data_IF_286825594724
#
_entry.id   IF_286825594724
#
_cell.length_a   1.000
_cell.length_b   1.000
_cell.length_c   1.000
_cell.angle_alpha   90.00
_cell.angle_beta   90.00
_cell.angle_gamma   90.00
#
_symmetry.space_group_name_H-M   'P 1'
#
loop_
_entity.id
_entity.type
_entity.pdbx_description
1 polymer ?
#
# COMPACT_ATOMS: atom_id res chain seq x y z
N UNK A 1 67.67 -15.31 -62.59
CA UNK A 1 66.97 -14.47 -61.57
C UNK A 1 66.07 -14.20 -61.71
N UNK A 2 64.67 -15.47 -60.54
CA UNK A 2 63.54 -15.43 -60.57
C UNK A 2 63.36 -15.72 -59.45
N UNK A 3 62.38 -15.12 -58.24
CA UNK A 3 62.66 -14.86 -56.88
C UNK A 3 61.72 -15.78 -56.19
N UNK A 4 62.01 -16.52 -55.08
CA UNK A 4 61.54 -16.98 -53.65
C UNK A 4 59.86 -16.82 -53.59
N UNK A 5 58.91 -17.93 -53.87
CA UNK A 5 57.80 -17.74 -53.05
C UNK A 5 57.95 -18.05 -51.66
N UNK A 6 57.26 -17.51 -51.00
CA UNK A 6 57.57 -17.53 -49.37
C UNK A 6 57.05 -19.07 -48.78
N UNK A 7 57.85 -19.60 -47.87
CA UNK A 7 56.97 -21.21 -47.36
C UNK A 7 55.96 -21.37 -46.56
N UNK A 8 55.28 -20.52 -46.45
CA UNK A 8 53.95 -20.07 -45.78
C UNK A 8 52.98 -20.59 -46.20
N UNK A 9 52.58 -21.18 -47.56
CA UNK A 9 51.22 -22.03 -48.55
C UNK A 9 51.59 -23.22 -47.93
N UNK A 10 52.73 -23.80 -47.84
CA UNK A 10 52.75 -25.19 -47.81
C UNK A 10 52.29 -25.69 -45.87
N UNK A 11 52.31 -25.11 -45.35
CA UNK A 11 52.22 -24.92 -43.76
C UNK A 11 50.58 -24.75 -43.31
N UNK A 12 49.88 -23.95 -43.73
CA UNK A 12 48.62 -23.73 -43.33
C UNK A 12 47.78 -24.91 -43.95
N UNK A 13 48.05 -26.09 -44.77
CA UNK A 13 47.00 -27.01 -45.25
C UNK A 13 47.04 -27.83 -43.91
N UNK A 14 48.12 -28.34 -43.22
CA UNK A 14 47.97 -29.08 -42.01
C UNK A 14 46.89 -28.64 -40.43
N UNK A 15 47.35 -27.32 -40.58
CA UNK A 15 46.86 -26.85 -39.32
C UNK A 15 44.98 -26.44 -40.20
N UNK A 16 44.78 -26.41 -41.09
CA UNK A 16 43.15 -26.32 -41.46
C UNK A 16 42.73 -27.31 -41.52
N UNK A 17 43.74 -28.35 -41.87
CA UNK A 17 42.74 -30.62 -41.76
C UNK A 17 42.67 -30.50 -39.96
N UNK A 18 43.38 -30.13 -39.27
CA UNK A 18 43.38 -30.49 -37.84
C UNK A 18 42.30 -29.38 -37.47
N UNK A 19 42.27 -28.29 -37.58
CA UNK A 19 40.80 -27.75 -37.37
C UNK A 19 39.45 -27.97 -37.43
N UNK A 20 39.53 -28.38 -39.08
CA UNK A 20 38.08 -29.11 -38.93
C UNK A 20 37.20 -30.09 -38.14
N UNK A 21 38.27 -31.30 -37.59
CA UNK A 21 38.00 -32.27 -36.40
C UNK A 21 37.54 -31.73 -35.54
N UNK A 22 38.28 -30.40 -35.05
CA UNK A 22 38.01 -29.65 -33.97
C UNK A 22 36.34 -28.92 -33.69
N UNK A 23 36.35 -28.06 -34.92
CA UNK A 23 35.26 -27.63 -35.51
C UNK A 23 33.70 -28.12 -35.50
N UNK A 24 34.31 -30.02 -35.58
CA UNK A 24 33.08 -30.78 -35.96
C UNK A 24 32.69 -31.38 -34.46
N UNK A 25 33.84 -31.28 -33.36
CA UNK A 25 33.44 -31.61 -31.74
C UNK A 25 32.94 -30.73 -31.08
N UNK A 26 32.84 -29.16 -31.98
CA UNK A 26 32.53 -27.82 -31.11
C UNK A 26 31.11 -27.57 -31.63
N UNK A 27 30.38 -28.08 -32.58
CA UNK A 27 29.14 -28.06 -33.21
C UNK A 27 28.06 -28.71 -32.54
N UNK A 28 28.71 -29.98 -31.70
CA UNK A 28 27.38 -30.74 -31.15
C UNK A 28 27.65 -29.93 -29.49
N UNK A 29 28.53 -29.37 -29.09
CA UNK A 29 28.50 -29.13 -27.53
C UNK A 29 28.12 -27.80 -27.47
N UNK A 30 27.74 -26.73 -28.80
CA UNK A 30 27.27 -25.64 -28.83
C UNK A 30 25.81 -25.52 -29.09
N UNK A 31 25.40 -26.61 -29.60
CA UNK A 31 24.18 -27.37 -29.78
C UNK A 31 23.62 -27.21 -29.05
N UNK A 32 24.00 -28.41 -27.54
CA UNK A 32 23.24 -28.74 -26.87
C UNK A 32 23.77 -27.60 -25.87
N UNK A 33 24.69 -26.36 -25.11
CA UNK A 33 24.16 -25.42 -24.62
C UNK A 33 23.20 -24.52 -24.94
N UNK A 34 23.04 -24.47 -26.53
CA UNK A 34 22.07 -23.36 -27.03
C UNK A 34 20.73 -24.58 -26.74
N UNK A 35 20.57 -25.45 -26.78
CA UNK A 35 19.50 -26.62 -26.47
C UNK A 35 19.39 -26.25 -24.81
N UNK A 36 20.19 -26.36 -24.15
CA UNK A 36 19.92 -25.77 -22.54
C UNK A 36 19.67 -24.35 -22.57
N UNK A 37 19.98 -24.06 -22.65
CA UNK A 37 19.50 -22.55 -22.90
C UNK A 37 18.09 -22.30 -23.15
N UNK A 38 17.97 -22.54 -24.12
CA UNK A 38 15.85 -22.59 -24.45
C UNK A 38 15.31 -23.54 -23.62
N UNK A 39 15.88 -24.69 -23.03
CA UNK A 39 15.26 -25.24 -21.88
C UNK A 39 14.97 -24.48 -20.40
N UNK A 40 16.43 -24.08 -20.17
CA UNK A 40 15.92 -22.84 -19.19
C UNK A 40 15.32 -21.35 -19.23
N UNK A 41 15.13 -20.77 -20.70
CA UNK A 41 14.73 -19.63 -20.81
C UNK A 41 12.84 -19.95 -21.04
N UNK A 42 12.39 -21.59 -21.39
CA UNK A 42 11.28 -22.09 -21.63
C UNK A 42 10.29 -22.27 -19.71
N UNK A 43 11.18 -22.47 -18.77
CA UNK A 43 11.22 -22.81 -17.16
C UNK A 43 11.24 -21.26 -16.79
N UNK A 44 12.17 -20.00 -17.20
CA UNK A 44 12.02 -19.08 -17.04
C UNK A 44 11.45 -18.08 -16.71
N UNK A 45 10.67 -17.63 -17.87
CA UNK A 45 9.34 -17.12 -18.12
C UNK A 45 8.51 -17.46 -17.40
N UNK A 46 7.90 -18.52 -17.27
CA UNK A 46 6.46 -19.16 -16.38
C UNK A 46 7.09 -18.70 -15.01
N UNK A 47 8.07 -18.88 -14.84
CA UNK A 47 8.26 -18.76 -13.32
C UNK A 47 8.38 -17.47 -13.08
N UNK A 48 9.28 -16.67 -14.03
CA UNK A 48 9.16 -15.02 -13.41
C UNK A 48 7.80 -14.66 -13.11
N UNK A 49 7.02 -15.20 -14.19
CA UNK A 49 5.26 -14.27 -14.31
C UNK A 49 4.68 -15.33 -13.12
N UNK A 50 4.33 -16.23 -12.57
CA UNK A 50 4.32 -16.64 -11.43
C UNK A 50 4.95 -15.91 -9.83
N UNK A 51 5.99 -15.79 -10.05
CA UNK A 51 7.02 -14.63 -8.64
C UNK A 51 5.74 -13.30 -8.59
N UNK A 52 5.80 -12.62 -10.59
CA UNK A 52 4.93 -11.42 -10.51
C UNK A 52 3.59 -11.52 -10.01
N UNK A 53 3.34 -12.32 -10.23
CA UNK A 53 1.93 -12.35 -10.13
C UNK A 53 1.42 -12.90 -8.30
N UNK A 54 2.60 -13.47 -7.91
CA UNK A 54 2.80 -13.84 -6.14
C UNK A 54 2.99 -12.48 -5.50
N UNK A 55 3.63 -11.70 -6.33
CA UNK A 55 4.15 -10.53 -5.64
C UNK A 55 2.82 -9.44 -5.31
N UNK A 56 2.48 -9.40 -6.63
CA UNK A 56 0.78 -8.67 -6.91
C UNK A 56 0.18 -8.98 -6.02
N UNK A 57 0.04 -10.33 -5.23
CA UNK A 57 -1.30 -10.55 -4.53
C UNK A 57 -0.68 -10.26 -3.19
N UNK A 58 0.43 -10.78 -2.94
CA UNK A 58 1.23 -10.08 -1.69
C UNK A 58 0.94 -8.64 -1.25
N UNK A 59 1.15 -7.97 -1.95
CA UNK A 59 1.00 -6.17 -2.58
C UNK A 59 -0.58 -5.70 -1.85
N UNK A 60 -1.75 -6.39 -2.91
CA UNK A 60 -2.34 -6.40 -2.47
C UNK A 60 -3.31 -6.53 -0.73
N UNK A 61 -2.78 -7.77 -0.67
CA UNK A 61 -3.08 -8.27 0.71
C UNK A 61 -2.69 -7.73 1.80
N UNK A 62 -1.47 -6.89 1.76
CA UNK A 62 -1.07 -5.55 2.24
C UNK A 62 -2.16 -4.51 1.94
N UNK A 63 -2.50 -4.13 1.11
CA UNK A 63 -3.25 -3.14 0.91
C UNK A 63 -4.84 -3.36 2.18
N UNK A 64 -5.23 -4.79 2.04
CA UNK A 64 -6.13 -5.21 2.85
C UNK A 64 -6.32 -5.08 4.23
N UNK A 65 -4.75 -5.40 4.60
CA UNK A 65 -4.70 -4.95 6.01
C UNK A 65 -4.89 -3.83 6.47
N UNK A 66 -4.66 -2.50 5.48
CA UNK A 66 -5.31 -1.44 5.68
C UNK A 66 -6.62 -0.65 5.69
N UNK A 67 -7.54 -2.05 5.69
CA UNK A 67 -8.82 -1.72 5.84
C UNK A 67 -9.32 -1.96 7.33
N UNK A 68 -8.34 -2.75 8.27
CA UNK A 68 -8.14 -2.22 9.95
C UNK A 68 -8.02 -0.86 10.36
N UNK A 69 -7.08 -0.58 9.58
CA UNK A 69 -6.85 0.87 10.34
C UNK A 69 -7.79 1.61 10.22
N UNK A 70 -8.86 1.56 8.79
CA UNK A 70 -9.67 2.45 8.22
C UNK A 70 -10.30 2.59 9.54
N UNK A 71 -11.15 0.80 9.93
CA UNK A 71 -12.00 0.79 10.81
C UNK A 71 -11.88 1.32 11.83
N UNK A 72 -10.70 1.30 12.94
CA UNK A 72 -10.33 1.83 14.02
C UNK A 72 -10.39 3.02 13.96
N UNK A 73 -10.31 4.10 12.72
CA UNK A 73 -10.09 5.27 12.92
C UNK A 73 -11.51 5.73 12.55
N UNK A 74 -12.35 5.20 12.05
CA UNK A 74 -14.41 5.35 11.71
C UNK A 74 -14.38 5.64 13.34
N UNK A 75 -14.28 4.39 14.03
CA UNK A 75 -15.02 4.23 15.69
C UNK A 75 -14.15 5.30 16.48
N UNK A 76 -13.11 5.94 16.05
CA UNK A 76 -12.38 6.54 17.07
C UNK A 76 -12.73 7.81 16.79
N UNK A 77 -13.14 8.47 15.58
CA UNK A 77 -13.71 9.36 15.42
C UNK A 77 -15.17 9.10 15.74
N UNK A 78 -16.38 8.69 15.39
CA UNK A 78 -17.35 8.63 16.53
C UNK A 78 -17.28 8.30 17.87
N UNK A 79 -16.12 7.93 18.47
CA UNK A 79 -16.42 7.95 19.61
C UNK A 79 -16.04 9.50 20.51
N UNK A 80 -14.91 10.28 19.65
CA UNK A 80 -15.22 11.69 19.87
C UNK A 80 -16.54 12.55 20.15
N UNK A 81 -17.57 12.77 18.28
CA UNK A 81 -18.54 13.20 18.99
C UNK A 81 -19.52 12.68 20.56
N UNK A 82 -19.50 11.42 20.68
CA UNK A 82 -20.20 10.47 21.91
C UNK A 82 -19.57 11.50 23.26
N UNK A 83 -18.25 11.25 23.24
CA UNK A 83 -17.37 11.96 24.33
C UNK A 83 -17.99 13.10 24.93
N UNK A 84 -17.43 14.23 22.91
CA UNK A 84 -18.12 15.82 23.16
C UNK A 84 -19.94 15.89 24.02
N UNK A 85 -20.77 14.92 23.76
CA UNK A 85 -22.13 15.25 24.43
C UNK A 85 -21.67 14.79 25.76
N UNK A 86 -21.18 13.63 26.14
CA UNK A 86 -21.06 13.39 27.56
C UNK A 86 -20.25 14.06 28.11
N UNK A 87 -19.34 14.56 27.94
CA UNK A 87 -18.80 15.54 28.74
C UNK A 87 -19.64 16.69 28.83
N UNK A 88 -20.66 17.42 28.02
CA UNK A 88 -21.11 18.44 27.72
C UNK A 88 -22.73 18.55 28.85
N UNK A 89 -23.13 17.05 28.73
CA UNK A 89 -24.00 16.42 29.85
C UNK A 89 -23.41 16.44 31.48
N UNK A 90 -22.22 15.98 31.95
CA UNK A 90 -21.69 16.01 33.55
C UNK A 90 -21.35 16.95 33.30
N UNK A 91 -20.97 17.83 32.54
CA UNK A 91 -20.72 19.35 33.08
C UNK A 91 -21.65 20.36 33.50
N UNK A 92 -23.28 20.11 32.68
CA UNK A 92 -24.47 20.57 33.34
C UNK A 92 -24.81 19.75 34.24
N UNK A 93 -24.82 18.53 34.89
CA UNK A 93 -25.04 18.00 35.81
C UNK A 93 -24.45 18.56 37.39
N UNK A 94 -23.16 18.63 37.29
CA UNK A 94 -22.02 19.53 38.06
C UNK A 94 -22.64 20.48 38.77
N UNK A 95 -23.13 21.67 37.67
CA UNK A 95 -23.49 22.72 37.96
C UNK A 95 -25.27 22.38 38.46
N UNK A 96 -25.97 21.57 38.03
CA UNK A 96 -27.31 21.37 38.30
C UNK A 96 -27.04 20.65 40.28
N UNK A 97 -26.78 20.08 40.26
CA UNK A 97 -26.36 19.38 41.18
C UNK A 97 -25.08 18.89 41.78
N UNK A 98 -24.72 20.13 42.33
CA UNK A 98 -22.97 20.63 43.19
C UNK A 98 -23.14 19.76 44.62
N UNK A 99 -23.98 19.29 45.27
CA UNK A 99 -23.98 18.41 46.42
C UNK A 99 -23.70 17.06 45.85
N UNK A 100 -24.36 16.55 44.31
CA UNK A 100 -23.47 15.14 44.18
C UNK A 100 -22.85 15.39 42.76
N UNK A 101 -22.07 16.27 42.75
CA UNK A 101 -21.02 16.70 41.47
C UNK A 101 -19.87 15.61 41.76
N UNK A 102 -19.09 14.67 42.63
CA UNK A 102 -18.19 14.02 42.19
C UNK A 102 -18.39 12.70 41.35
N UNK A 103 -19.75 12.00 41.03
CA UNK A 103 -19.66 10.98 40.19
C UNK A 103 -19.52 11.67 38.76
N UNK A 104 -20.44 13.16 39.07
CA UNK A 104 -20.08 13.89 37.53
C UNK A 104 -19.18 14.25 36.95
N UNK A 105 -18.14 14.72 38.35
CA UNK A 105 -16.62 15.21 38.12
C UNK A 105 -15.95 13.92 37.55
N UNK A 106 -16.01 12.79 37.72
CA UNK A 106 -15.09 11.52 37.68
C UNK A 106 -15.85 11.09 36.16
N UNK A 107 -16.69 11.11 35.76
CA UNK A 107 -17.47 10.80 34.41
C UNK A 107 -16.93 11.97 33.29
N UNK A 108 -17.02 13.23 33.76
CA UNK A 108 -16.47 14.45 33.10
C UNK A 108 -14.77 14.31 33.04
N UNK A 109 -13.84 13.99 33.63
CA UNK A 109 -12.75 13.85 33.85
C UNK A 109 -12.34 12.40 33.29
N UNK A 110 -12.53 11.05 33.25
CA UNK A 110 -12.62 10.16 32.54
C UNK A 110 -13.22 10.17 30.69
N UNK A 111 -13.78 10.37 30.28
CA UNK A 111 -14.70 10.80 28.95
C UNK A 111 -13.88 12.35 28.58
N UNK A 112 -13.27 13.11 29.35
CA UNK A 112 -12.03 14.24 28.72
C UNK A 112 -11.48 13.77 28.50
N UNK A 113 -10.47 12.64 29.01
CA UNK A 113 -9.03 12.21 28.79
C UNK A 113 -9.07 11.02 27.48
N UNK A 114 -10.27 10.69 27.84
CA UNK A 114 -11.03 9.59 27.08
C UNK A 114 -10.36 10.47 25.14
N UNK A 115 -11.36 11.46 25.51
CA UNK A 115 -11.53 12.45 24.23
C UNK A 115 -10.27 13.15 23.35
N UNK A 116 -9.29 13.13 24.23
CA UNK A 116 -7.83 13.76 24.15
C UNK A 116 -7.26 12.45 24.05
N UNK A 117 -6.91 11.51 24.27
CA UNK A 117 -6.41 10.43 23.33
C UNK A 117 -6.63 9.82 22.21
N UNK A 118 -7.89 10.33 22.37
CA UNK A 118 -8.88 9.66 20.79
C UNK A 118 -8.23 10.79 19.84
N UNK A 119 -8.35 11.66 19.94
CA UNK A 119 -7.60 13.17 19.24
C UNK A 119 -6.29 13.08 18.87
N UNK A 120 -5.52 12.42 19.60
CA UNK A 120 -4.36 12.65 19.51
C UNK A 120 -3.89 11.39 18.64
N UNK A 121 -4.49 10.16 18.56
CA UNK A 121 -4.52 9.32 17.96
C UNK A 121 -4.88 9.53 16.33
N UNK A 122 -5.83 9.93 16.64
CA UNK A 122 -6.53 10.37 15.08
C UNK A 122 -5.43 11.10 14.32
N UNK A 123 -4.48 12.67 14.57
CA UNK A 123 -4.08 13.41 14.49
C UNK A 123 -2.86 12.74 14.13
N UNK A 124 -2.04 12.64 15.35
CA UNK A 124 -0.58 11.99 15.26
C UNK A 124 -0.21 10.54 15.62
N UNK A 125 -1.09 9.53 14.95
CA UNK A 125 -0.61 7.86 14.77
C UNK A 125 -0.15 7.30 16.37
N UNK A 126 -0.85 7.83 16.97
CA UNK A 126 -0.73 7.75 18.59
C UNK A 126 -0.98 6.32 19.06
N UNK A 127 -1.13 5.52 20.39
CA UNK A 127 -0.44 4.21 20.55
C UNK A 127 -2.09 3.28 20.25
N UNK A 128 -2.79 3.68 19.53
CA UNK A 128 -3.58 3.29 18.39
C UNK A 128 -3.57 2.35 17.19
N UNK A 129 -1.97 2.70 17.18
CA UNK A 129 -1.34 2.09 15.92
C UNK A 129 -1.94 2.51 14.93
N UNK A 130 -2.37 3.41 14.54
CA UNK A 130 -3.17 4.13 13.17
C UNK A 130 -1.97 4.28 12.10
N UNK A 131 -1.67 3.93 11.32
CA UNK A 131 -0.74 3.63 10.44
C UNK A 131 -0.90 4.80 9.00
N UNK A 132 -2.57 4.82 8.79
CA UNK A 132 -3.18 5.36 7.88
C UNK A 132 -2.39 7.48 8.10
N UNK A 133 -2.07 7.83 7.46
CA UNK A 133 -1.63 9.48 7.95
C UNK A 133 -3.25 9.91 7.19
N UNK A 134 -3.27 11.19 7.97
CA UNK A 134 -4.82 11.77 7.32
C UNK A 134 -4.66 12.17 5.69
N UNK A 135 -6.15 12.18 5.20
CA UNK A 135 -6.40 12.27 4.02
C UNK A 135 -6.37 13.84 3.80
N UNK A 136 -6.17 14.04 2.49
CA UNK A 136 -5.52 15.66 2.58
C UNK A 136 -7.32 16.42 2.95
N UNK A 137 -8.32 15.89 2.62
CA UNK A 137 -9.71 16.61 3.18
C UNK A 137 -9.19 16.38 4.78
N UNK A 138 -9.09 15.92 5.29
CA UNK A 138 -9.09 15.17 7.06
C UNK A 138 -8.06 16.07 7.37
N UNK A 139 -6.80 16.31 7.16
CA UNK A 139 -5.69 17.51 7.28
C UNK A 139 -6.07 18.71 7.35
N UNK A 140 -7.10 19.37 5.84
CA UNK A 140 -7.42 20.27 6.06
C UNK A 140 -8.65 20.90 6.82
N UNK A 141 -9.85 19.88 7.44
CA UNK A 141 -10.60 20.16 7.87
C UNK A 141 -9.91 20.15 9.69
N UNK A 142 -8.97 19.03 10.24
CA UNK A 142 -7.98 19.38 11.23
C UNK A 142 -7.34 20.40 11.52
N UNK A 143 -6.34 20.63 10.84
CA UNK A 143 -5.37 22.28 10.77
C UNK A 143 -5.51 23.09 9.49
N UNK A 144 -7.00 23.58 9.46
CA UNK A 144 -7.67 24.83 8.60
C UNK A 144 -6.82 25.38 8.38
N UNK A 145 -6.50 26.13 7.20
CA UNK A 145 -4.83 27.53 7.23
C UNK A 145 -5.95 28.80 8.18
N UNK A 146 -6.63 28.63 8.52
CA UNK A 146 -6.91 29.88 9.84
C UNK A 146 -7.22 29.13 10.90
N UNK A 147 -6.27 29.02 11.66
CA UNK A 147 -6.39 28.10 13.03
C UNK A 147 -7.72 28.37 13.88
N UNK A 148 -8.42 29.24 14.32
CA UNK A 148 -9.38 29.39 14.60
C UNK A 148 -10.77 28.30 14.43
N UNK A 149 -10.73 28.28 12.95
CA UNK A 149 -11.56 27.07 12.47
C UNK A 149 -11.27 25.56 12.41
N UNK A 150 -9.88 25.10 12.19
CA UNK A 150 -8.94 24.04 12.67
C UNK A 150 -9.98 23.51 13.84
N UNK A 151 -10.54 21.86 13.50
CA UNK A 151 -10.94 20.98 14.39
C UNK A 151 -9.85 20.59 15.66
N UNK A 152 -8.28 20.36 15.20
CA UNK A 152 -7.66 20.27 15.88
C UNK A 152 -7.49 21.50 17.27
N UNK A 153 -7.77 22.55 17.07
CA UNK A 153 -7.38 23.64 18.31
C UNK A 153 -8.76 24.09 18.40
N UNK A 154 -10.13 23.65 18.03
CA UNK A 154 -11.55 23.47 18.61
C UNK A 154 -11.07 22.56 19.40
N UNK A 155 -10.80 21.12 19.16
CA UNK A 155 -10.87 20.06 20.35
C UNK A 155 -10.18 20.13 20.89
N UNK A 156 -9.00 20.54 21.25
CA UNK A 156 -8.01 20.54 22.34
C UNK A 156 -8.22 21.78 23.12
N UNK A 157 -8.74 23.37 22.66
CA UNK A 157 -9.54 24.35 23.51
C UNK A 157 -10.75 23.73 24.29
N UNK A 158 -11.72 22.81 23.63
CA UNK A 158 -12.52 22.21 24.46
C UNK A 158 -12.58 21.23 25.69
N UNK A 159 -11.37 20.43 25.52
CA UNK A 159 -10.66 19.59 26.29
C UNK A 159 -9.83 20.17 27.58
N UNK A 160 -9.45 21.46 27.50
CA UNK A 160 -8.84 22.56 28.28
C UNK A 160 -9.75 23.28 29.22
N UNK A 161 -11.66 23.39 28.69
CA UNK A 161 -12.32 23.90 28.94
C UNK A 161 -12.93 22.67 30.32
N UNK A 162 -12.91 21.51 29.98
CA UNK A 162 -13.85 20.72 30.34
C UNK A 162 -12.81 20.08 31.51
N UNK A 163 -11.48 20.15 31.50
CA UNK A 163 -10.60 19.80 32.88
C UNK A 163 -10.81 20.59 33.68
N UNK A 164 -10.70 22.27 33.53
CA UNK A 164 -11.16 23.17 33.84
C UNK A 164 -12.78 22.80 35.05
N UNK A 165 -13.59 22.97 34.43
CA UNK A 165 -14.77 22.58 35.09
C UNK A 165 -14.56 21.28 36.04
N UNK A 166 -13.78 20.14 35.47
CA UNK A 166 -13.31 19.20 36.54
C UNK A 166 -12.83 19.61 37.43
N UNK A 167 -11.92 20.61 37.67
CA UNK A 167 -11.19 20.97 38.89
C UNK A 167 -11.60 22.41 39.50
N UNK A 168 -12.73 23.37 38.97
CA UNK A 168 -13.23 24.28 40.09
C UNK A 168 -13.92 24.36 41.10
N UNK A 169 -14.00 24.81 42.45
CA UNK A 169 -14.45 24.84 42.94
C UNK A 169 -15.85 24.96 42.87
N UNK A 170 -17.18 24.51 44.11
CA UNK A 170 -18.51 25.16 43.75
C UNK A 170 -19.16 26.37 43.72
N UNK A 171 -18.28 27.34 43.96
CA UNK A 171 -18.62 28.67 43.91
C UNK A 171 -18.36 29.29 42.87
N UNK A 172 -17.95 28.76 41.58
CA UNK A 172 -17.25 29.14 40.12
C UNK A 172 -17.50 28.28 39.38
N UNK A 173 -18.47 27.31 39.33
CA UNK A 173 -18.46 26.55 38.54
C UNK A 173 -19.48 26.73 37.33
N UNK A 174 -20.76 27.59 37.85
CA UNK A 174 -21.54 28.53 36.87
C UNK A 174 -20.50 29.08 35.47
N UNK A 175 -19.69 29.94 35.44
CA UNK A 175 -19.06 30.06 34.55
C UNK A 175 -18.23 29.65 33.91
N UNK A 176 -17.84 28.48 34.53
CA UNK A 176 -16.60 27.39 33.58
C UNK A 176 -17.88 27.13 32.49
N UNK A 177 -19.09 26.05 33.29
CA UNK A 177 -19.72 25.24 32.61
C UNK A 177 -20.71 26.05 31.53
N UNK A 178 -20.87 27.50 31.74
CA UNK A 178 -21.58 28.42 31.00
C UNK A 178 -20.52 28.61 29.53
N UNK A 179 -19.23 28.99 30.10
CA UNK A 179 -17.89 29.16 28.86
C UNK A 179 -17.28 27.71 27.81
N UNK A 180 -17.55 26.47 28.84
CA UNK A 180 -17.96 25.32 28.06
C UNK A 180 -19.15 24.82 27.25
N UNK A 181 -20.59 25.21 27.46
CA UNK A 181 -21.62 24.86 27.26
C UNK A 181 -21.71 25.68 26.12
N UNK A 182 -21.57 26.94 26.02
CA UNK A 182 -21.97 28.00 24.80
C UNK A 182 -21.36 28.47 24.47
N UNK A 183 -20.00 28.19 24.45
CA UNK A 183 -18.39 29.11 23.49
C UNK A 183 -17.74 28.22 23.00
N UNK A 184 -17.46 26.86 23.78
CA UNK A 184 -16.83 25.63 22.84
C UNK A 184 -17.34 24.73 22.58
N UNK A 185 -18.62 24.49 22.92
CA UNK A 185 -19.50 23.24 22.44
C UNK A 185 -19.73 23.51 20.87
N UNK A 186 -20.53 24.75 20.88
CA UNK A 186 -21.14 25.23 19.75
C UNK A 186 -20.31 25.12 18.16
N UNK A 187 -21.12 24.38 17.72
CA UNK A 187 -20.00 24.03 16.17
C UNK A 187 -19.52 22.72 16.18
N UNK A 188 -18.89 22.36 17.43
CA UNK A 188 -17.83 20.63 17.31
C UNK A 188 -18.47 19.72 16.70
N UNK A 189 -19.27 19.74 17.66
CA UNK A 189 -19.97 17.94 17.24
C UNK A 189 -20.56 17.74 15.27
N UNK A 190 -21.16 19.43 15.27
CA UNK A 190 -20.80 19.33 13.66
C UNK A 190 -19.37 18.80 12.81
N UNK A 191 -18.71 19.71 13.60
CA UNK A 191 -17.02 19.50 12.88
C UNK A 191 -16.60 17.99 12.75
N UNK A 192 -17.16 17.01 13.90
CA UNK A 192 -16.69 15.98 14.47
C UNK A 192 -17.60 14.81 13.57
N UNK A 193 -18.80 15.66 12.91
CA UNK A 193 -20.02 14.21 12.52
C UNK A 193 -19.38 14.73 10.76
N UNK A 194 -18.46 15.69 10.55
CA UNK A 194 -17.53 15.96 8.82
C UNK A 194 -16.72 15.03 9.02
N UNK A 195 -16.19 15.12 10.07
CA UNK A 195 -14.63 14.53 10.44
C UNK A 195 -14.81 12.94 10.52
N UNK A 196 -15.57 12.28 10.76
CA UNK A 196 -16.15 10.90 10.50
C UNK A 196 -16.71 10.45 9.51
N UNK A 197 -17.54 11.76 8.63
CA UNK A 197 -18.01 11.27 7.04
C UNK A 197 -16.45 11.41 6.14
N UNK A 198 -15.75 12.22 6.34
CA UNK A 198 -14.57 11.78 5.78
C UNK A 198 -14.06 10.68 6.19
N UNK A 199 -13.58 10.17 7.45
CA UNK A 199 -13.25 8.86 7.79
C UNK A 199 -13.55 8.19 6.72
N UNK A 200 -15.67 7.95 6.43
CA UNK A 200 -15.95 6.89 6.30
C UNK A 200 -15.71 7.11 4.26
N UNK A 201 -15.42 7.96 4.49
CA UNK A 201 -15.53 8.51 2.69
C UNK A 201 -13.62 7.95 1.87
N UNK A 202 -13.23 8.49 2.51
CA UNK A 202 -11.66 7.75 2.07
C UNK A 202 -11.63 6.41 2.94
N UNK A 203 -11.79 5.61 3.79
CA UNK A 203 -12.22 3.89 3.59
C UNK A 203 -12.81 3.66 2.49
N UNK A 204 -13.71 4.40 2.18
CA UNK A 204 -14.37 3.71 0.87
C UNK A 204 -13.56 4.07 0.09
N UNK A 205 -13.05 4.54 -0.19
CA UNK A 205 -12.39 5.21 -1.56
C UNK A 205 -11.48 4.02 -2.01
N UNK A 206 -10.63 3.52 -0.53
CA UNK A 206 -9.57 3.31 -0.75
C UNK A 206 -9.85 1.26 -0.75
N UNK A 207 -11.15 1.15 0.01
CA UNK A 207 -11.32 -0.21 -0.15
C UNK A 207 -12.21 -1.21 -1.93
N UNK A 208 -12.49 0.65 -2.62
CA UNK A 208 -13.06 0.35 -3.87
C UNK A 208 -11.95 -0.22 -4.82
N UNK A 209 -10.66 1.31 -4.18
CA UNK A 209 -9.16 0.91 -5.38
C UNK A 209 -8.84 -0.42 -4.98
N UNK A 210 -8.52 -0.60 -3.93
CA UNK A 210 -8.12 -1.86 -3.61
C UNK A 210 -8.72 -3.13 -4.12
N UNK A 211 -10.13 -3.37 -4.26
CA UNK A 211 -11.12 -4.26 -4.47
C UNK A 211 -11.26 -4.64 -6.20
N UNK A 212 -10.82 -3.20 -6.69
CA UNK A 212 -10.70 -3.37 -8.23
C UNK A 212 -9.01 -3.93 -8.85
N UNK A 213 -8.10 -3.23 -7.88
CA UNK A 213 -6.70 -3.94 -8.28
C UNK A 213 -6.90 -5.19 -7.63
N UNK A 214 -7.53 -5.74 -7.07
CA UNK A 214 -7.69 -7.66 -6.65
C UNK A 214 -7.95 -8.41 -7.97
N UNK A 215 -9.16 -7.71 -7.50
CA UNK A 215 -10.02 -8.45 -9.24
C UNK A 215 -9.27 -8.71 -10.74
N UNK A 216 -8.53 -7.56 -11.06
CA UNK A 216 -7.81 -7.19 -12.40
C UNK A 216 -6.71 -8.07 -12.31
N UNK A 217 -5.46 -8.31 -10.87
CA UNK A 217 -4.86 -9.04 -10.94
C UNK A 217 -5.06 -10.70 -10.46
N UNK A 218 -6.58 -10.98 -10.32
CA UNK A 218 -6.85 -12.07 -10.29
C UNK A 218 -7.30 -12.63 -11.78
N UNK A 219 -7.95 -11.92 -12.54
CA UNK A 219 -7.48 -12.18 -14.01
C UNK A 219 -7.23 -11.99 -14.90
N UNK A 220 -6.04 -11.45 -14.14
CA UNK A 220 -4.56 -11.36 -15.07
C UNK A 220 -3.91 -12.94 -14.71
N UNK A 221 -4.19 -13.44 -13.31
CA UNK A 221 -3.31 -14.57 -13.16
C UNK A 221 -4.14 -15.74 -14.06
N UNK A 222 -5.63 -16.31 -14.01
CA UNK A 222 -6.73 -16.73 -14.39
C UNK A 222 -5.88 -17.01 -16.11
N UNK A 223 -5.83 -15.73 -17.13
CA UNK A 223 -5.19 -14.84 -17.73
C UNK A 223 -3.94 -15.64 -18.49
N UNK A 224 -2.66 -15.82 -17.61
CA UNK A 224 -1.70 -16.18 -17.58
C UNK A 224 -1.65 -17.66 -17.47
N UNK A 225 -2.54 -18.21 -16.78
CA UNK A 225 -2.58 -19.57 -16.61
C UNK A 225 -2.68 -20.47 -17.94
N UNK A 226 -3.91 -19.80 -18.26
CA UNK A 226 -4.75 -20.13 -19.61
C UNK A 226 -3.66 -20.26 -20.90
N UNK A 227 -3.22 -18.43 -21.27
CA UNK A 227 -2.10 -18.56 -21.73
C UNK A 227 -1.34 -19.75 -21.43
N UNK A 228 -0.93 -19.97 -20.85
CA UNK A 228 0.38 -20.93 -20.44
C UNK A 228 0.07 -22.27 -20.78
N UNK A 229 -1.72 -22.87 -20.30
CA UNK A 229 -1.66 -24.43 -21.02
C UNK A 229 -1.74 -24.13 -22.38
N UNK A 230 -2.90 -23.33 -23.45
CA UNK A 230 -2.91 -23.00 -23.84
C UNK A 230 -1.39 -23.19 -24.78
N UNK A 231 -0.30 -23.18 -24.78
CA UNK A 231 1.39 -23.02 -25.52
C UNK A 231 1.03 -22.13 -26.38
N UNK A 232 0.68 -20.82 -25.77
CA UNK A 232 0.96 -19.20 -26.24
C UNK A 232 2.37 -18.78 -25.78
N UNK A 233 2.41 -19.32 -24.41
CA UNK A 233 3.57 -18.95 -24.20
C UNK A 233 4.91 -19.67 -24.30
N UNK A 234 5.19 -20.53 -24.98
CA UNK A 234 5.86 -21.46 -25.84
C UNK A 234 6.63 -20.55 -26.50
N UNK A 235 8.13 -20.74 -26.38
CA UNK A 235 9.02 -19.45 -27.51
C UNK A 235 8.87 -20.52 -28.86
N UNK A 236 8.69 -19.55 -30.13
CA UNK A 236 8.36 -19.87 -31.13
C UNK A 236 9.72 -21.37 -31.71
N UNK A 237 9.31 -22.26 -32.44
CA UNK A 237 9.90 -23.55 -32.64
C UNK A 237 10.82 -22.89 -33.63
N UNK A 238 12.39 -23.28 -33.21
CA UNK A 238 13.33 -22.59 -34.27
C UNK A 238 13.49 -23.20 -35.74
N UNK A 239 13.26 -22.06 -36.51
CA UNK A 239 12.94 -22.57 -37.99
C UNK A 239 14.20 -23.94 -38.49
N UNK A 240 14.07 -24.80 -39.18
CA UNK A 240 15.05 -25.49 -39.57
C UNK A 240 15.76 -25.27 -40.41
N UNK A 241 17.04 -25.62 -40.06
CA UNK A 241 17.99 -24.55 -41.08
C UNK A 241 18.11 -25.25 -42.36
N UNK A 242 18.06 -24.40 -43.70
CA UNK A 242 18.00 -25.02 -44.80
C UNK A 242 18.46 -26.01 -45.18
N UNK A 243 18.28 -27.03 -45.65
CA UNK A 243 18.89 -28.23 -46.42
C UNK A 243 19.67 -27.82 -47.44
N UNK A 244 21.07 -27.71 -47.03
CA UNK A 244 22.06 -27.92 -48.07
C UNK A 244 22.19 -29.51 -48.96
N UNK A 245 22.03 -29.42 -50.11
CA UNK A 245 21.99 -30.13 -50.62
C UNK A 245 23.61 -30.69 -50.97
N UNK A 246 23.81 -31.97 -50.52
CA UNK A 246 25.37 -32.55 -50.43
C UNK A 246 25.82 -32.00 -51.94
N UNK A 247 27.19 -31.34 -52.13
CA UNK A 247 27.64 -31.13 -53.33
C UNK A 247 28.21 -32.74 -54.18
N UNK A 248 27.92 -33.47 -54.81
CA UNK A 248 28.43 -34.72 -55.62
C UNK A 248 27.17 -35.51 -55.93
N UNK A 249 26.59 -35.30 -57.09
CA UNK A 249 26.33 -36.10 -57.98
C UNK A 249 26.62 -35.56 -59.40
N UNK A 250 27.71 -36.39 -59.47
CA UNK A 250 28.55 -35.48 -60.56
C UNK A 250 27.96 -36.34 -61.74
N UNK A 251 27.44 -35.21 -62.62
CA UNK A 251 27.35 -35.51 -64.24
C UNK A 251 28.11 -35.93 -64.51
N UNK A 252 28.55 -37.61 -65.22
CA UNK A 252 29.59 -38.07 -66.18
C UNK A 252 28.91 -38.52 -67.21
N UNK A 253 28.89 -38.55 -68.45
CA UNK A 253 28.55 -38.03 -69.72
C UNK A 253 27.94 -38.99 -70.41
#
# INVERSE_FOLDING_TARGET
MKPALPPFAARAKPLASRAKPLAARAKPLAARAKRLGAGLRRIAVPLALMLTLCALQLAAFWVQSRQVDDAASINEAGRQRMLTQRIALSAAQIALYPDRADTAREVLRSSTDSLFRAHVALTQGGDLGLSGGLSRDLVTLYFAPRPEAGLDLQTRTFVNAARRVADVPPGRIDLAVESLIHTRMPGLPGKLDRAVMLFEEAARSNAIWAAGLNRASFLLVIFALIAHMAGILRPAPQAPAPYRRPPGLGSSP
#
